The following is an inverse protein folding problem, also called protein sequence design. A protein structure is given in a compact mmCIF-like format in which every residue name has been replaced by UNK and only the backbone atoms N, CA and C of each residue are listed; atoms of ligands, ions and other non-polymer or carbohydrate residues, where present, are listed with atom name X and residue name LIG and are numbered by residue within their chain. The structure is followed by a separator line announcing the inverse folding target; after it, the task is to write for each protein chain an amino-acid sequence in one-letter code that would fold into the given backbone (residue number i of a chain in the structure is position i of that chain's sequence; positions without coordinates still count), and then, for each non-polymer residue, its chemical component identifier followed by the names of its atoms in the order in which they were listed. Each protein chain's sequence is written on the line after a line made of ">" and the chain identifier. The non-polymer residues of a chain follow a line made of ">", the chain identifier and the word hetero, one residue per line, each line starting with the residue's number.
data_IF_718126495611
#
_entry.id   IF_718126495611
#
_cell.length_a   1.000
_cell.length_b   1.000
_cell.length_c   1.000
_cell.angle_alpha   90.00
_cell.angle_beta   90.00
_cell.angle_gamma   90.00
#
_symmetry.space_group_name_H-M   'P 1'
#
loop_
_entity.id
_entity.type
_entity.pdbx_description
1 polymer ?
#
# COMPACT_ATOMS: atom_id res chain seq x y z
N UNK A 1 -33.20 18.11 30.75
CA UNK A 1 -32.80 18.86 31.10
C UNK A 1 -31.08 18.80 31.71
N UNK A 2 -30.72 18.00 32.92
CA UNK A 2 -29.52 17.55 33.27
C UNK A 2 -28.42 17.41 32.85
N UNK A 3 -28.45 16.32 31.18
CA UNK A 3 -27.35 16.42 30.46
C UNK A 3 -26.66 17.26 29.96
N UNK A 4 -27.46 18.80 29.33
CA UNK A 4 -27.13 19.36 28.81
C UNK A 4 -26.13 20.39 29.60
N UNK A 5 -26.45 20.49 30.51
CA UNK A 5 -25.53 21.32 31.56
C UNK A 5 -24.13 20.67 31.83
N UNK A 6 -24.22 19.08 32.26
CA UNK A 6 -23.22 18.55 32.43
C UNK A 6 -21.79 18.45 31.47
N UNK A 7 -22.71 18.50 29.96
CA UNK A 7 -21.26 18.49 28.97
C UNK A 7 -21.12 20.16 28.63
N UNK A 8 -21.30 21.08 28.94
CA UNK A 8 -21.00 22.11 29.04
C UNK A 8 -20.00 22.59 29.77
N UNK A 9 -20.15 21.93 31.45
CA UNK A 9 -18.67 22.29 32.10
C UNK A 9 -18.14 21.48 32.27
N UNK A 10 -17.85 20.40 31.37
CA UNK A 10 -16.73 19.27 31.17
C UNK A 10 -16.32 20.43 29.83
N UNK A 11 -16.62 20.09 28.90
CA UNK A 11 -16.05 21.46 27.34
C UNK A 11 -15.38 22.46 27.90
N UNK A 12 -15.70 23.23 29.04
CA UNK A 12 -15.06 24.88 29.80
C UNK A 12 -14.20 24.19 30.39
N UNK A 13 -13.57 22.57 31.24
CA UNK A 13 -12.63 21.99 32.08
C UNK A 13 -11.62 22.22 31.17
N UNK A 14 -11.71 21.13 29.78
CA UNK A 14 -11.18 21.12 28.69
C UNK A 14 -10.56 21.96 27.94
N UNK A 15 -11.40 22.63 27.55
CA UNK A 15 -11.01 24.27 27.03
C UNK A 15 -9.49 25.26 27.67
N UNK A 16 -9.62 24.67 29.26
CA UNK A 16 -8.95 25.78 29.63
C UNK A 16 -6.85 25.35 29.12
N UNK A 17 -7.50 23.86 28.99
CA UNK A 17 -5.95 22.89 28.64
C UNK A 17 -5.70 22.77 27.46
N UNK A 18 -6.62 23.55 26.37
CA UNK A 18 -6.35 23.86 25.00
C UNK A 18 -7.14 22.38 24.09
N UNK A 19 -8.04 22.09 24.81
CA UNK A 19 -8.38 21.02 24.29
C UNK A 19 -9.92 21.04 24.03
N UNK A 20 -10.59 20.23 23.16
CA UNK A 20 -11.95 20.42 22.25
C UNK A 20 -12.63 19.45 22.78
N UNK A 21 -13.29 19.18 23.21
CA UNK A 21 -14.26 17.66 23.41
C UNK A 21 -15.07 17.74 22.40
N UNK A 22 -15.16 16.60 21.55
CA UNK A 22 -16.09 16.61 20.54
C UNK A 22 -16.83 15.42 20.36
N UNK A 23 -18.32 14.93 20.50
CA UNK A 23 -19.03 13.70 20.24
C UNK A 23 -17.85 13.14 19.53
N UNK A 24 -17.97 11.60 19.94
CA UNK A 24 -17.82 10.70 19.20
C UNK A 24 -19.11 9.88 18.62
N UNK A 25 -19.07 10.64 17.39
CA UNK A 25 -20.07 10.46 16.94
C UNK A 25 -20.42 8.55 16.63
N UNK A 26 -20.79 7.39 17.05
CA UNK A 26 -20.42 6.22 16.93
C UNK A 26 -20.72 6.04 15.20
N UNK A 27 -21.05 7.18 14.25
CA UNK A 27 -20.79 7.28 12.77
C UNK A 27 -19.65 7.74 12.77
N UNK A 28 -18.60 7.37 12.95
CA UNK A 28 -17.10 7.96 12.33
C UNK A 28 -17.20 6.64 11.82
N UNK A 29 -17.69 6.32 10.54
CA UNK A 29 -17.28 7.07 9.04
C UNK A 29 -16.46 8.22 9.34
N UNK A 30 -15.13 8.03 9.83
CA UNK A 30 -14.18 8.69 9.73
C UNK A 30 -14.03 8.91 8.08
N UNK A 31 -13.92 9.92 7.11
CA UNK A 31 -14.18 10.37 5.55
C UNK A 31 -15.47 10.13 5.88
N UNK A 32 -16.28 11.30 4.96
CA UNK A 32 -17.85 11.91 4.23
C UNK A 32 -17.21 11.05 3.07
N UNK A 33 -15.90 10.60 2.65
CA UNK A 33 -15.86 10.58 0.58
C UNK A 33 -15.48 8.53 0.96
N UNK A 34 -15.95 8.01 1.67
CA UNK A 34 -15.60 6.48 1.72
C UNK A 34 -17.72 6.34 1.15
N UNK A 35 -17.67 6.37 0.19
CA UNK A 35 -18.78 5.73 -0.04
C UNK A 35 -19.01 4.06 -0.22
N UNK A 36 -20.87 3.50 -0.40
CA UNK A 36 -21.11 2.01 0.19
C UNK A 36 -20.35 1.22 -0.24
N UNK A 37 -20.11 1.39 -1.97
CA UNK A 37 -18.97 0.85 -2.90
C UNK A 37 -18.25 0.33 -2.31
N UNK A 38 -16.98 0.90 -1.65
CA UNK A 38 -15.54 0.79 -0.96
C UNK A 38 -15.80 0.18 0.08
N UNK A 39 -16.81 0.14 1.45
CA UNK A 39 -16.98 -0.31 2.19
C UNK A 39 -17.09 -1.80 2.67
N UNK A 40 -17.79 -2.35 1.09
CA UNK A 40 -17.72 -3.90 0.46
C UNK A 40 -16.40 -4.37 0.45
N UNK A 41 -15.87 -4.05 -0.49
CA UNK A 41 -14.17 -4.29 -0.89
C UNK A 41 -13.71 -3.93 0.25
N UNK A 42 -13.59 -2.57 1.10
CA UNK A 42 -13.09 -2.82 2.45
C UNK A 42 -13.37 -4.31 3.14
N UNK A 43 -14.12 -4.35 4.00
CA UNK A 43 -14.86 -5.72 4.86
C UNK A 43 -14.07 -6.96 3.91
N UNK A 44 -14.30 -7.46 2.89
CA UNK A 44 -13.73 -8.23 1.98
C UNK A 44 -11.92 -8.59 2.54
N UNK A 45 -11.31 -7.39 2.39
CA UNK A 45 -10.14 -7.23 2.30
C UNK A 45 -9.25 -7.08 3.38
N UNK A 46 -9.90 -6.51 4.08
CA UNK A 46 -9.02 -5.95 5.67
C UNK A 46 -8.32 -6.87 6.54
N UNK A 47 -8.67 -8.37 6.29
CA UNK A 47 -8.28 -8.90 7.30
C UNK A 47 -6.86 -9.25 6.54
N UNK A 48 -7.11 -9.40 4.94
CA UNK A 48 -5.47 -9.48 4.08
C UNK A 48 -4.44 -8.32 3.55
N UNK A 49 -4.75 -7.33 4.50
CA UNK A 49 -3.71 -6.24 4.53
C UNK A 49 -3.18 -5.55 5.96
N UNK A 50 -1.83 -5.20 6.06
CA UNK A 50 -2.14 -4.32 6.80
C UNK A 50 -2.12 -2.94 6.99
N UNK A 51 -2.23 -2.32 5.99
CA UNK A 51 -2.60 -1.01 5.28
C UNK A 51 -4.16 -0.40 5.83
N UNK A 52 -3.57 0.86 6.07
CA UNK A 52 -4.76 1.77 6.74
C UNK A 52 -5.91 1.67 5.91
N UNK A 53 -7.24 2.17 5.92
CA UNK A 53 -8.21 2.19 5.42
C UNK A 53 -7.93 3.18 4.23
N UNK A 54 -7.29 4.70 4.82
CA UNK A 54 -6.89 5.78 3.88
C UNK A 54 -5.90 5.23 2.46
N UNK A 55 -5.02 3.99 2.66
CA UNK A 55 -4.30 3.57 2.12
C UNK A 55 -5.09 2.47 0.99
N UNK A 56 -5.86 1.98 1.61
CA UNK A 56 -6.90 1.09 0.77
C UNK A 56 -7.74 1.70 -0.60
N UNK A 57 -8.28 2.93 0.48
CA UNK A 57 -9.25 3.84 -0.32
C UNK A 57 -8.76 4.43 -1.68
N UNK A 58 -7.67 5.16 -1.04
CA UNK A 58 -6.33 5.41 -2.24
C UNK A 58 -5.98 4.78 -3.32
N UNK A 59 -6.25 3.43 -3.14
CA UNK A 59 -5.66 2.12 -3.75
C UNK A 59 -6.80 2.25 -4.76
N UNK A 60 -7.88 1.96 -4.60
CA UNK A 60 -9.48 2.03 -5.05
C UNK A 60 -9.63 2.77 -5.89
N UNK A 61 -9.59 3.94 -5.29
CA UNK A 61 -9.57 5.58 -6.07
C UNK A 61 -8.74 5.66 -7.42
N UNK A 62 -7.19 4.69 -6.98
CA UNK A 62 -6.41 4.92 -8.20
C UNK A 62 -7.18 3.98 -9.09
N UNK A 63 -7.56 2.81 -9.33
CA UNK A 63 -7.53 2.03 -9.97
C UNK A 63 -9.34 2.42 -10.45
N UNK A 64 -9.75 3.11 -10.13
CA UNK A 64 -11.12 3.59 -10.92
C UNK A 64 -10.35 5.06 -11.67
N UNK A 65 -9.42 5.85 -11.27
CA UNK A 65 -9.11 6.84 -12.25
C UNK A 65 -8.35 6.16 -13.17
N UNK A 66 -7.71 5.09 -13.41
CA UNK A 66 -6.95 4.85 -14.18
C UNK A 66 -8.09 4.19 -15.34
N UNK A 67 -8.93 3.35 -14.82
CA UNK A 67 -9.74 2.73 -16.07
C UNK A 67 -10.63 3.93 -16.50
N UNK A 68 -11.01 4.94 -15.87
CA UNK A 68 -12.19 6.07 -16.10
C UNK A 68 -11.29 6.72 -17.35
N UNK A 69 -9.85 6.84 -16.96
CA UNK A 69 -9.19 7.59 -17.65
C UNK A 69 -8.07 6.54 -19.02
N UNK A 70 -8.72 5.33 -19.13
CA UNK A 70 -8.25 4.45 -19.96
C UNK A 70 -6.87 4.43 -20.13
N UNK A 71 -5.76 4.43 -19.11
CA UNK A 71 -4.63 4.72 -18.70
C UNK A 71 -3.87 3.02 -19.58
N UNK A 72 -2.79 3.44 -20.20
CA UNK A 72 -2.69 1.74 -20.91
C UNK A 72 -1.62 1.37 -19.37
N UNK A 73 -1.74 0.01 -19.36
CA UNK A 73 -0.51 -0.80 -19.05
C UNK A 73 -0.66 -1.71 -17.95
N UNK A 74 -0.47 -2.81 -17.12
CA UNK A 74 -0.48 -3.56 -16.31
C UNK A 74 -0.65 -3.07 -15.02
N UNK A 75 -0.79 -3.72 -13.52
CA UNK A 75 -0.83 -3.42 -12.37
C UNK A 75 0.05 -4.05 -11.82
N UNK A 76 0.88 -3.45 -11.20
CA UNK A 76 1.98 -4.00 -10.00
C UNK A 76 2.02 -3.82 -8.69
N UNK A 77 2.16 -4.65 -8.14
CA UNK A 77 2.60 -4.51 -6.55
C UNK A 77 3.88 -5.15 -6.33
N UNK A 78 4.84 -4.78 -5.47
CA UNK A 78 6.47 -5.10 -4.55
C UNK A 78 5.88 -4.83 -3.49
N UNK A 79 6.04 -6.49 -2.77
CA UNK A 79 5.24 -6.39 -1.18
C UNK A 79 3.52 -6.57 -1.39
N UNK A 80 3.67 -8.21 -1.17
CA UNK A 80 1.89 -8.21 -1.35
C UNK A 80 1.35 -9.01 0.14
N UNK A 81 1.96 -9.79 0.67
CA UNK A 81 1.67 -9.92 1.81
C UNK A 81 0.63 -11.29 1.86
N UNK A 82 -0.41 -11.21 2.75
CA UNK A 82 -1.50 -11.58 2.12
C UNK A 82 -2.36 -11.37 1.19
N UNK A 83 -1.97 -10.35 0.23
CA UNK A 83 -2.39 -10.24 -0.94
C UNK A 83 -3.84 -9.31 -0.54
N UNK A 84 -4.16 -9.00 0.60
CA UNK A 84 -5.39 -7.33 0.76
C UNK A 84 -5.34 -6.58 -0.11
N UNK A 85 -4.56 -5.67 -0.38
CA UNK A 85 -4.30 -4.27 -1.47
C UNK A 85 -4.29 -5.29 -3.07
N UNK A 86 -3.73 -6.12 -3.84
CA UNK A 86 -3.99 -6.79 -5.00
C UNK A 86 -5.89 -7.31 -4.89
N UNK A 87 -6.30 -7.64 -3.84
CA UNK A 87 -7.67 -8.18 -3.90
C UNK A 87 -8.37 -6.73 -4.14
N UNK A 88 -8.00 -5.39 -3.17
CA UNK A 88 -8.74 -4.33 -3.69
C UNK A 88 -8.50 -4.33 -5.07
N UNK A 89 -7.74 -4.27 -5.81
CA UNK A 89 -7.07 -3.67 -7.11
C UNK A 89 -8.49 -4.94 -7.67
N UNK A 90 -8.37 -5.93 -7.61
CA UNK A 90 -9.26 -7.15 -8.29
C UNK A 90 -10.43 -7.09 -8.05
N UNK A 91 -11.29 -6.76 -7.11
CA UNK A 91 -12.39 -6.20 -6.51
C UNK A 91 -13.19 -4.85 -7.51
N UNK A 92 -11.99 -4.00 -7.74
CA UNK A 92 -12.51 -2.45 -8.06
C UNK A 92 -12.26 -2.85 -9.69
N UNK A 93 -11.71 -3.31 -10.24
CA UNK A 93 -11.31 -3.83 -11.66
C UNK A 93 -12.70 -4.93 -11.85
N UNK A 94 -13.07 -5.77 -11.27
CA UNK A 94 -14.34 -6.23 -11.53
C UNK A 94 -16.03 -5.86 -11.52
N UNK A 95 -15.89 -4.72 -10.16
CA UNK A 95 -17.03 -3.83 -10.42
C UNK A 95 -17.44 -2.70 -11.55
N UNK A 96 -15.64 -2.39 -12.12
CA UNK A 96 -15.64 -1.61 -13.44
C UNK A 96 -15.46 -2.20 -14.65
N UNK A 97 -15.88 -3.74 -14.12
CA UNK A 97 -16.20 -4.66 -16.01
C UNK A 97 -14.91 -4.76 -16.48
N UNK A 98 -13.67 -4.15 -15.85
CA UNK A 98 -12.13 -4.52 -16.77
C UNK A 98 -11.55 -5.52 -15.85
N UNK A 99 -11.65 -6.14 -17.01
CA UNK A 99 -11.04 -7.84 -17.16
C UNK A 99 -9.61 -8.26 -18.22
N UNK A 100 -8.92 -7.59 -18.52
CA UNK A 100 -7.83 -7.88 -19.48
C UNK A 100 -6.50 -7.04 -18.85
N UNK A 101 -6.74 -6.78 -18.09
CA UNK A 101 -5.28 -6.04 -17.15
C UNK A 101 -4.75 -7.06 -16.34
N UNK A 102 -3.54 -7.49 -17.00
CA UNK A 102 -2.67 -7.99 -15.43
C UNK A 102 -2.15 -7.27 -14.27
N UNK A 103 -2.27 -8.12 -13.44
CA UNK A 103 -1.73 -7.83 -12.00
C UNK A 103 -0.16 -8.86 -11.72
N UNK A 104 1.17 -7.64 -11.98
CA UNK A 104 1.80 -8.60 -11.28
C UNK A 104 2.38 -8.77 -9.76
N UNK A 105 2.20 -9.55 -9.20
CA UNK A 105 2.79 -9.53 -7.78
C UNK A 105 3.91 -9.97 -7.87
N UNK A 106 4.92 -9.24 -7.29
CA UNK A 106 6.36 -9.56 -6.84
C UNK A 106 6.44 -9.75 -4.99
N UNK A 107 6.82 -10.63 -4.78
CA UNK A 107 7.02 -11.01 -3.06
C UNK A 107 7.93 -12.09 -3.13
N UNK A 108 8.57 -12.58 -1.79
CA UNK A 108 9.44 -13.82 -1.91
C UNK A 108 8.54 -14.62 -1.46
N UNK A 109 7.34 -14.58 -0.61
CA UNK A 109 5.92 -15.45 -0.39
C UNK A 109 6.67 -16.38 0.93
N UNK A 110 8.18 -15.72 1.15
CA UNK A 110 8.80 -16.23 2.52
C UNK A 110 8.95 -15.44 3.90
N UNK A 111 8.36 -14.12 3.74
CA UNK A 111 8.47 -13.23 4.99
C UNK A 111 9.80 -12.22 4.40
N UNK A 112 9.77 -11.14 5.47
CA UNK A 112 10.47 -10.21 5.10
C UNK A 112 12.00 -10.59 4.31
N UNK A 113 12.50 -10.06 3.78
CA UNK A 113 14.41 -9.93 3.39
C UNK A 113 15.21 -9.31 4.61
N UNK A 114 16.05 -9.87 4.76
CA UNK A 114 16.60 -9.15 5.62
C UNK A 114 17.14 -7.60 5.10
N UNK A 115 16.88 -7.03 6.47
CA UNK A 115 17.21 -5.23 6.08
C UNK A 115 18.68 -5.33 6.26
N UNK A 116 19.08 -3.91 6.06
CA UNK A 116 20.10 -3.02 6.37
C UNK A 116 19.95 -2.04 6.99
N UNK A 117 21.17 -1.11 7.61
CA UNK A 117 21.55 -0.45 8.83
C UNK A 117 20.81 0.75 7.93
N UNK A 118 20.34 1.29 6.84
CA UNK A 118 19.59 2.17 6.36
C UNK A 118 18.25 2.33 6.69
N UNK A 119 17.57 0.71 7.23
CA UNK A 119 15.91 0.49 7.64
C UNK A 119 15.91 0.65 8.68
N UNK A 120 15.39 1.88 9.12
CA UNK A 120 15.28 2.49 10.55
C UNK A 120 13.73 2.91 10.38
N UNK A 121 12.85 2.67 11.71
CA UNK A 121 11.86 3.01 11.46
C UNK A 121 11.47 4.20 11.91
N UNK A 122 10.89 5.19 11.45
CA UNK A 122 11.59 6.53 11.54
C UNK A 122 10.69 6.71 12.87
N UNK A 123 9.50 6.42 13.00
CA UNK A 123 8.59 6.82 14.49
C UNK A 123 9.38 6.66 16.02
N UNK A 124 10.59 5.75 15.96
CA UNK A 124 11.22 5.08 17.02
C UNK A 124 12.37 5.27 16.50
N UNK A 125 12.84 5.54 15.44
CA UNK A 125 14.51 5.39 15.59
C UNK A 125 15.23 3.86 15.19
N UNK A 126 14.22 3.20 15.84
CA UNK A 126 14.94 1.54 15.73
C UNK A 126 15.05 1.26 14.71
N UNK A 127 16.17 -0.07 14.66
CA UNK A 127 16.71 -0.48 13.59
C UNK A 127 15.75 -2.03 13.21
N UNK A 128 15.08 -1.81 12.07
CA UNK A 128 14.95 -3.25 11.58
C UNK A 128 14.83 -4.63 11.59
N UNK A 129 16.29 -4.71 11.69
CA UNK A 129 16.92 -5.75 11.96
C UNK A 129 16.99 -6.54 13.27
N UNK A 130 16.92 -5.90 14.30
CA UNK A 130 16.33 -6.73 15.67
C UNK A 130 15.10 -7.47 15.67
N UNK A 131 14.36 -6.61 15.51
CA UNK A 131 13.07 -7.20 15.02
C UNK A 131 13.36 -8.55 13.83
N UNK A 132 13.80 -8.12 12.70
CA UNK A 132 14.14 -9.50 11.70
C UNK A 132 14.68 -10.57 12.09
N UNK A 133 15.34 -10.24 13.23
CA UNK A 133 16.83 -11.08 13.74
C UNK A 133 15.80 -12.42 14.51
N UNK A 134 14.84 -11.18 15.65
CA UNK A 134 14.31 -12.18 16.10
C UNK A 134 12.73 -13.21 15.81
N UNK A 135 12.56 -12.95 14.67
CA UNK A 135 11.47 -13.57 13.97
C UNK A 135 12.15 -14.41 12.55
N UNK A 136 13.45 -14.50 12.27
CA UNK A 136 14.01 -15.27 11.50
C UNK A 136 14.27 -16.94 12.20
N UNK A 137 13.87 -17.91 10.97
CA UNK A 137 14.11 -19.07 11.04
C UNK A 137 14.73 -20.15 10.17
N UNK A 138 14.89 -21.08 9.98
CA UNK A 138 16.33 -21.71 9.32
C UNK A 138 15.64 -21.72 7.60
N UNK A 139 14.17 -21.54 7.55
CA UNK A 139 13.85 -21.48 6.26
C UNK A 139 13.31 -20.26 5.57
N UNK A 140 12.69 -19.58 6.28
CA UNK A 140 11.70 -18.58 6.52
C UNK A 140 12.11 -17.04 7.50
N UNK A 141 11.29 -16.28 7.02
CA UNK A 141 11.45 -15.16 8.42
C UNK A 141 9.54 -14.84 8.19
N UNK A 142 9.57 -15.33 9.96
CA UNK A 142 8.00 -15.16 9.94
C UNK A 142 7.35 -13.58 10.30
N UNK A 143 8.43 -12.52 10.29
CA UNK A 143 7.88 -10.81 10.02
C UNK A 143 7.23 -10.99 8.67
N UNK A 144 5.83 -10.62 8.37
CA UNK A 144 4.97 -10.40 7.24
C UNK A 144 5.22 -11.96 6.44
N UNK A 145 5.13 -12.74 6.78
CA UNK A 145 4.93 -14.47 6.34
C UNK A 145 3.62 -14.48 5.57
N UNK A 146 3.71 -15.00 4.76
CA UNK A 146 2.28 -15.40 3.71
C UNK A 146 2.74 -16.18 2.51
N UNK A 147 2.71 -17.38 2.81
CA UNK A 147 2.84 -18.36 1.51
C UNK A 147 2.13 -18.07 0.29
N UNK A 148 3.07 -18.60 -0.77
CA UNK A 148 2.24 -18.35 -2.21
C UNK A 148 1.08 -19.02 -2.75
N UNK A 149 1.10 -20.23 -2.03
CA UNK A 149 -0.11 -21.08 -1.48
C UNK A 149 -1.83 -20.36 -1.05
N UNK A 150 -1.35 -19.45 0.41
CA UNK A 150 -2.33 -18.64 0.85
C UNK A 150 -2.53 -17.16 -0.11
N UNK A 151 -1.39 -16.48 -0.52
CA UNK A 151 -1.95 -15.40 -1.28
C UNK A 151 -2.42 -15.99 -2.46
N UNK A 152 -2.46 -17.43 -3.35
CA UNK A 152 -3.48 -17.63 -4.30
C UNK A 152 -4.03 -17.61 -3.83
N UNK A 153 -4.58 -18.45 -2.79
CA UNK A 153 -6.15 -18.78 -2.29
C UNK A 153 -6.77 -17.42 -2.22
N UNK A 154 -6.39 -16.29 -1.77
CA UNK A 154 -7.30 -15.25 -1.25
C UNK A 154 -7.66 -14.43 -2.79
N UNK A 155 -6.38 -14.13 -3.76
CA UNK A 155 -7.22 -13.63 -4.77
C UNK A 155 -7.56 -14.16 -5.90
N UNK A 156 -7.98 -15.78 -6.02
CA UNK A 156 -8.34 -16.77 -6.61
C UNK A 156 -9.69 -16.85 -5.86
N UNK A 157 -10.26 -16.59 -4.74
CA UNK A 157 -11.51 -15.89 -4.23
C UNK A 157 -12.51 -14.68 -4.42
N UNK A 158 -11.59 -13.42 -5.45
CA UNK A 158 -12.19 -12.67 -5.66
C UNK A 158 -12.86 -12.70 -6.91
N UNK A 159 -12.48 -13.78 -7.79
CA UNK A 159 -12.87 -13.96 -9.00
C UNK A 159 -12.39 -13.69 -10.24
N UNK A 160 -11.39 -12.87 -10.22
CA UNK A 160 -11.05 -12.41 -11.17
C UNK A 160 -10.25 -13.22 -12.15
N UNK A 161 -10.12 -13.31 -13.31
CA UNK A 161 -9.06 -14.06 -14.08
C UNK A 161 -8.11 -14.56 -13.76
N UNK A 162 -7.70 -15.91 -13.67
CA UNK A 162 -6.47 -16.69 -12.82
C UNK A 162 -5.33 -16.06 -13.86
N UNK A 163 -5.61 -16.15 -15.46
CA UNK A 163 -4.47 -15.73 -16.19
C UNK A 163 -3.96 -14.36 -16.06
N UNK A 164 -4.47 -13.89 -15.74
CA UNK A 164 -4.28 -12.49 -15.17
C UNK A 164 -3.29 -11.67 -14.14
N UNK A 165 -3.24 -13.02 -13.26
CA UNK A 165 -2.45 -12.91 -11.48
C UNK A 165 -1.50 -13.42 -11.99
N UNK A 166 -0.07 -12.90 -12.35
CA UNK A 166 1.22 -13.13 -12.05
C UNK A 166 1.92 -13.12 -11.22
N UNK A 167 2.11 -14.02 -10.44
CA UNK A 167 2.84 -14.37 -8.77
C UNK A 167 4.55 -15.07 -9.21
N UNK A 168 5.34 -13.79 -8.99
CA UNK A 168 7.06 -13.72 -9.20
C UNK A 168 7.09 -13.71 -8.12
N UNK A 169 7.70 -14.93 -7.65
CA UNK A 169 8.24 -15.17 -5.68
C UNK A 169 9.75 -15.16 -5.85
N UNK A 170 10.25 -14.56 -5.02
CA UNK A 170 11.72 -13.97 -4.68
C UNK A 170 11.48 -12.61 -4.51
N UNK A 171 13.23 -12.62 -3.76
CA UNK A 171 13.73 -10.91 -3.62
C UNK A 171 13.33 -10.55 -5.07
N UNK A 172 12.66 -9.05 -4.76
CA UNK A 172 11.99 -7.63 -6.21
C UNK A 172 13.46 -7.82 -6.94
N UNK A 173 14.99 -7.98 -6.28
CA UNK A 173 16.16 -7.44 -6.77
C UNK A 173 16.52 -8.69 -7.69
N UNK A 174 16.01 -10.33 -7.50
CA UNK A 174 16.04 -11.17 -8.11
C UNK A 174 15.14 -11.55 -9.34
N UNK A 175 14.18 -11.12 -9.00
CA UNK A 175 13.04 -11.18 -9.77
C UNK A 175 12.59 -10.38 -11.50
N UNK A 176 13.06 -8.83 -10.68
CA UNK A 176 13.16 -7.38 -11.65
C UNK A 176 14.51 -7.21 -12.09
N UNK A 177 15.36 -7.17 -13.09
CA UNK A 177 13.80 -7.23 -14.67
C UNK A 177 13.60 -8.08 -15.27
N UNK A 178 13.77 -9.61 -14.70
CA UNK A 178 13.78 -10.23 -15.76
C UNK A 178 12.03 -11.30 -16.11
N UNK A 179 11.11 -10.92 -15.25
CA UNK A 179 9.76 -10.78 -15.65
C UNK A 179 8.96 -9.54 -15.36
N UNK A 180 8.64 -8.26 -16.34
CA UNK A 180 7.72 -7.52 -16.08
C UNK A 180 6.59 -7.08 -17.29
N UNK A 181 5.75 -6.21 -16.71
CA UNK A 181 4.92 -5.51 -17.87
C UNK A 181 5.82 -4.92 -18.13
N UNK A 182 5.55 -4.55 -20.10
CA UNK A 182 5.96 -3.51 -20.80
C UNK A 182 5.41 -2.07 -20.45
N UNK A 183 4.58 -2.22 -20.00
CA UNK A 183 3.61 -0.72 -19.67
C UNK A 183 3.26 -0.88 -18.63
N UNK A 184 3.15 0.16 -17.22
CA UNK A 184 2.11 -0.56 -15.94
C UNK A 184 1.68 0.88 -16.19
N UNK A 185 0.38 1.33 -15.85
CA UNK A 185 -0.79 2.11 -15.16
C UNK A 185 -0.87 2.02 -13.69
N UNK A 186 -0.57 1.43 -13.10
CA UNK A 186 -0.58 1.48 -11.58
C UNK A 186 0.71 0.79 -10.97
N UNK A 187 1.54 1.11 -9.91
CA UNK A 187 2.75 0.97 -9.43
C UNK A 187 2.95 1.14 -8.20
N UNK A 188 2.17 -0.12 -7.16
CA UNK A 188 2.61 -0.21 -5.81
C UNK A 188 3.79 -0.59 -5.36
N UNK A 189 4.64 0.24 -4.37
CA UNK A 189 5.63 0.26 -3.90
C UNK A 189 5.25 -0.42 -2.43
N UNK A 190 5.80 -1.33 -1.93
CA UNK A 190 4.99 -2.19 -0.28
C UNK A 190 6.17 -2.45 0.20
N UNK A 191 7.59 -2.79 0.10
CA UNK A 191 8.91 -3.74 0.23
C UNK A 191 9.37 -2.97 1.36
N UNK A 192 9.08 -2.38 2.08
CA UNK A 192 9.50 -1.57 3.17
C UNK A 192 11.16 -1.25 3.28
N UNK A 193 12.04 -1.63 2.18
CA UNK A 193 13.66 -1.28 2.34
C UNK A 193 14.09 -0.48 1.41
N UNK A 194 15.25 0.13 1.90
CA UNK A 194 16.20 0.58 0.66
C UNK A 194 16.15 0.12 -0.23
N UNK A 195 17.06 -1.13 -0.26
CA UNK A 195 17.51 -2.04 -1.73
C UNK A 195 16.28 -2.26 -2.48
N UNK A 196 15.41 -2.65 -1.93
CA UNK A 196 14.41 -3.33 -2.71
C UNK A 196 13.36 -2.22 -3.57
N UNK A 197 12.79 -0.71 -2.37
CA UNK A 197 12.32 0.81 -3.13
C UNK A 197 13.07 1.14 -4.06
N UNK A 198 14.56 0.94 -4.09
CA UNK A 198 15.65 2.02 -5.02
C UNK A 198 15.32 0.54 -5.93
N UNK A 199 15.84 -0.12 -6.11
CA UNK A 199 15.38 -1.49 -7.36
C UNK A 199 14.52 -1.73 -8.10
N UNK A 200 13.39 -1.39 -7.48
CA UNK A 200 11.74 -1.12 -7.88
C UNK A 200 11.94 -0.11 -8.88
N UNK A 201 12.72 1.23 -8.04
CA UNK A 201 12.08 2.84 -8.78
C UNK A 201 12.57 2.89 -9.74
N UNK A 202 14.27 2.16 -9.80
CA UNK A 202 15.37 2.03 -10.90
C UNK A 202 14.76 1.08 -12.02
N UNK A 203 13.88 0.13 -12.38
CA UNK A 203 13.41 -0.73 -13.07
C UNK A 203 11.78 -0.42 -13.58
N UNK A 204 11.01 -0.38 -12.96
CA UNK A 204 9.46 -0.38 -12.89
C UNK A 204 8.86 1.24 -13.20
N UNK A 205 9.57 2.13 -13.11
CA UNK A 205 9.05 3.60 -12.97
C UNK A 205 9.20 4.25 -14.33
N UNK A 206 10.43 3.74 -14.82
CA UNK A 206 10.73 4.01 -15.96
C UNK A 206 9.40 3.85 -16.92
N UNK A 207 8.79 2.39 -16.81
CA UNK A 207 8.09 1.77 -18.03
C UNK A 207 6.54 2.04 -17.40
N UNK A 208 6.18 3.06 -16.31
CA UNK A 208 5.19 3.59 -15.65
C UNK A 208 4.59 4.92 -16.69
N UNK A 209 3.79 4.43 -17.29
CA UNK A 209 3.47 5.19 -18.19
C UNK A 209 2.89 6.78 -17.98
N UNK A 210 2.92 7.29 -18.77
CA UNK A 210 2.53 9.20 -17.96
C UNK A 210 0.86 8.70 -18.07
N UNK A 211 0.57 9.50 -17.45
CA UNK A 211 -0.93 9.62 -16.44
C UNK A 211 -0.85 8.45 -15.41
N UNK A 212 -0.03 7.40 -15.80
CA UNK A 212 0.14 6.65 -14.75
C UNK A 212 -0.01 6.71 -13.16
N UNK A 213 -0.35 5.78 -12.18
CA UNK A 213 -0.39 6.52 -10.43
C UNK A 213 0.77 5.44 -9.93
N UNK A 214 1.80 6.38 -9.04
CA UNK A 214 2.56 5.24 -8.02
C UNK A 214 2.31 5.59 -6.64
N UNK A 215 2.01 4.72 -6.29
CA UNK A 215 1.83 4.51 -4.86
C UNK A 215 3.03 3.88 -3.91
N UNK A 216 3.64 4.51 -2.69
CA UNK A 216 4.53 4.05 -1.79
C UNK A 216 4.18 3.95 -0.60
N UNK A 217 4.27 2.71 -0.32
CA UNK A 217 3.45 3.04 0.93
C UNK A 217 4.03 3.47 2.59
N UNK A 218 5.78 2.79 2.32
CA UNK A 218 6.34 2.90 3.08
C UNK A 218 7.38 4.23 3.33
N UNK A 219 6.94 5.19 2.48
CA UNK A 219 7.71 6.24 2.49
C UNK A 219 7.73 7.55 3.84
N UNK A 220 6.46 7.30 4.80
CA UNK A 220 6.77 7.69 6.36
C UNK A 220 7.08 6.56 6.74
N UNK A 221 7.01 5.48 7.11
CA UNK A 221 7.41 4.34 7.98
C UNK A 221 8.43 4.21 8.08
N UNK A 222 9.56 4.33 7.12
CA UNK A 222 10.86 4.05 7.40
C UNK A 222 11.99 4.03 6.48
N UNK A 223 13.10 4.62 7.06
CA UNK A 223 14.15 5.86 7.29
C UNK A 223 14.86 5.17 5.47
N UNK A 224 15.04 4.06 5.08
CA UNK A 224 15.48 3.70 3.98
C UNK A 224 14.30 3.40 2.54
N UNK A 225 13.41 3.55 2.75
CA UNK A 225 12.45 3.58 1.57
C UNK A 225 12.13 5.16 1.10
N UNK A 226 12.44 5.78 2.61
CA UNK A 226 11.87 7.27 2.52
C UNK A 226 14.07 7.82 1.77
N UNK A 227 14.71 7.48 1.85
CA UNK A 227 15.68 7.65 1.33
C UNK A 227 16.16 7.44 -0.28
N UNK A 228 15.42 6.00 -0.60
CA UNK A 228 15.25 5.13 -1.57
C UNK A 228 14.48 6.54 -2.78
N UNK A 229 13.43 6.99 -2.18
CA UNK A 229 12.47 7.67 -2.89
C UNK A 229 13.26 8.93 -2.92
N UNK A 230 13.79 9.49 -1.95
CA UNK A 230 14.22 11.04 -2.42
C UNK A 230 15.20 10.90 -2.83
N UNK A 231 16.48 9.54 -3.16
CA UNK A 231 17.72 9.62 -3.77
C UNK A 231 16.95 10.06 -5.49
N UNK A 232 16.14 8.62 -5.92
CA UNK A 232 16.02 8.59 -7.12
C UNK A 232 15.00 9.51 -7.69
N UNK A 233 14.51 10.80 -6.79
CA UNK A 233 13.45 11.44 -7.37
C UNK A 233 14.19 13.47 -7.22
N UNK A 234 15.03 13.34 -6.51
CA UNK A 234 16.27 14.62 -6.24
C UNK A 234 16.08 15.60 -7.53
N UNK A 235 16.20 15.17 -9.18
CA UNK A 235 16.49 15.69 -10.18
C UNK A 235 15.47 15.41 -11.10
N UNK A 236 13.92 15.05 -10.18
CA UNK A 236 12.80 14.46 -10.77
C UNK A 236 11.83 15.42 -10.55
N UNK A 237 10.92 15.78 -11.52
CA UNK A 237 9.83 16.32 -10.87
C UNK A 237 8.64 15.70 -10.82
N UNK A 238 8.32 15.38 -9.38
CA UNK A 238 6.87 15.09 -9.08
C UNK A 238 6.27 15.26 -8.11
N UNK A 239 5.13 15.11 -7.66
CA UNK A 239 4.50 15.47 -6.62
C UNK A 239 3.89 14.65 -5.78
N UNK A 240 4.51 14.09 -4.81
CA UNK A 240 4.05 13.21 -3.94
C UNK A 240 2.98 13.83 -2.66
N UNK A 241 1.46 13.64 -2.95
CA UNK A 241 0.68 13.40 -2.19
C UNK A 241 0.57 12.75 -1.11
N UNK A 242 0.29 13.33 0.13
CA UNK A 242 -0.04 11.99 1.41
C UNK A 242 -1.30 11.49 1.51
N UNK A 243 -1.12 10.13 1.41
CA UNK A 243 -2.40 9.34 2.15
C UNK A 243 -2.86 9.58 3.33
N UNK A 244 -1.76 9.12 4.38
CA UNK A 244 -1.81 9.08 5.40
C UNK A 244 -0.42 9.04 6.04
N UNK A 245 -0.01 8.78 7.18
CA UNK A 245 1.21 9.13 7.98
C UNK A 245 2.51 8.26 7.30
N UNK A 246 2.16 7.43 6.48
CA UNK A 246 3.42 6.43 5.66
C UNK A 246 2.97 7.06 4.29
N UNK A 247 1.73 6.36 3.50
CA UNK A 247 1.50 6.38 2.70
C UNK A 247 2.05 7.68 1.45
N UNK A 248 2.14 7.96 0.08
CA UNK A 248 2.00 8.52 -0.52
C UNK A 248 1.97 8.44 -1.94
N UNK A 249 1.18 9.05 -2.65
CA UNK A 249 0.57 8.97 -3.74
C UNK A 249 1.21 9.86 -4.98
N UNK A 250 1.66 9.54 -6.21
CA UNK A 250 1.69 10.62 -7.33
C UNK A 250 1.47 9.88 -8.43
N UNK A 251 1.27 11.16 -9.85
CA UNK A 251 0.80 10.90 -11.11
C UNK A 251 1.97 11.24 -11.52
N UNK A 252 2.50 10.25 -12.65
CA UNK A 252 3.73 10.59 -13.31
C UNK A 252 3.34 11.24 -14.97
N UNK A 253 3.80 12.71 -14.55
CA UNK A 253 3.79 13.54 -15.67
C UNK A 253 4.33 13.47 -16.72
N UNK A 254 5.44 12.38 -16.74
CA UNK A 254 6.40 12.18 -18.20
C UNK A 254 6.99 11.34 -18.10
#
# INVERSE_FOLDING_TARGET
>A
MISKKITKSIQSFFKIWGYKIIPLDDKNKGDNVINAEFEEIYEECKEFTMTSIERMYALHKAVEYIVKAKIPGDFVECGVWRGGSAMIMTYTLLQMKEINRKIYLYDTYEGMSEPTREDKKISSDTLAVDKWKSKQKEQHNEWCFASLKEVKSNLFSTGYPKKNLVFLKGKVENTIPKIMPSKIALLRLDTDWYESTKHELKHLFPVLTKHGVLILDDYGSWAGAKKAVDEYFKNKSILLNRIDSTGRVGIKTE
#
